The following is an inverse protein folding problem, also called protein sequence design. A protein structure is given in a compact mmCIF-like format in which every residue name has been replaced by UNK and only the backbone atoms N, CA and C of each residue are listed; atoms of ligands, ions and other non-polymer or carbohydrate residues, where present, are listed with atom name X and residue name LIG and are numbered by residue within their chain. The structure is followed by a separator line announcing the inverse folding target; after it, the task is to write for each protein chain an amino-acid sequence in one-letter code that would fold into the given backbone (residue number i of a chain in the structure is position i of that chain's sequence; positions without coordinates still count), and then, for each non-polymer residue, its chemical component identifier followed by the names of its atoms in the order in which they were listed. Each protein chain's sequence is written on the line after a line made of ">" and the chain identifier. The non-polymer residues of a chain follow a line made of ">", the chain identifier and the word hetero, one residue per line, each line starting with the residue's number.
data_IF_657167183566
#
_entry.id   IF_657167183566
#
_cell.length_a   1.000
_cell.length_b   1.000
_cell.length_c   1.000
_cell.angle_alpha   90.00
_cell.angle_beta   90.00
_cell.angle_gamma   90.00
#
_symmetry.space_group_name_H-M   'P 1'
#
loop_
_entity.id
_entity.type
_entity.pdbx_description
1 polymer ?
#
# COMPACT_ATOMS: atom_id res chain seq x y z
N UNK A 1 -43.81 9.44 -97.17
CA UNK A 1 -44.70 10.43 -95.84
C UNK A 1 -43.56 10.17 -94.59
N UNK A 2 -43.04 11.45 -94.22
CA UNK A 2 -41.81 11.50 -93.63
C UNK A 2 -42.13 11.60 -91.84
N UNK A 3 -41.68 10.65 -91.39
CA UNK A 3 -41.46 10.48 -89.83
C UNK A 3 -40.78 11.62 -88.62
N UNK A 4 -41.59 12.11 -88.11
CA UNK A 4 -41.12 13.54 -87.42
C UNK A 4 -40.58 12.88 -86.20
N UNK A 5 -39.02 12.67 -86.20
CA UNK A 5 -38.33 12.19 -85.05
C UNK A 5 -38.14 13.69 -83.80
N UNK A 6 -38.51 13.03 -82.72
CA UNK A 6 -38.69 13.90 -81.73
C UNK A 6 -37.01 13.52 -81.00
N UNK A 7 -36.45 14.88 -80.40
CA UNK A 7 -34.96 14.79 -79.56
C UNK A 7 -35.59 14.23 -78.56
N UNK A 8 -34.99 13.22 -77.74
CA UNK A 8 -34.59 13.26 -76.04
C UNK A 8 -33.91 14.25 -75.52
N UNK A 9 -34.25 14.80 -74.44
CA UNK A 9 -33.66 16.22 -74.34
C UNK A 9 -33.23 15.30 -72.65
N UNK A 10 -31.85 15.10 -72.81
CA UNK A 10 -31.00 14.48 -71.36
C UNK A 10 -31.05 15.35 -70.17
N UNK A 11 -31.36 14.95 -68.81
CA UNK A 11 -31.26 15.41 -68.09
C UNK A 11 -29.89 15.78 -67.54
N UNK A 12 -28.91 16.66 -66.73
CA UNK A 12 -27.86 16.65 -66.48
C UNK A 12 -28.30 15.62 -64.49
N UNK A 13 -27.34 14.78 -64.79
CA UNK A 13 -27.43 14.35 -63.19
C UNK A 13 -26.58 14.71 -62.23
N UNK A 14 -26.70 15.54 -61.19
CA UNK A 14 -26.34 16.12 -60.77
C UNK A 14 -25.28 15.30 -59.47
N UNK A 15 -23.99 14.82 -59.76
CA UNK A 15 -23.35 13.88 -58.77
C UNK A 15 -23.13 14.37 -57.56
N UNK A 16 -23.88 14.03 -56.21
CA UNK A 16 -23.54 14.49 -54.87
C UNK A 16 -21.93 13.45 -54.70
N UNK A 17 -21.50 14.38 -54.19
CA UNK A 17 -19.96 13.90 -53.76
C UNK A 17 -20.13 13.12 -52.31
N UNK A 18 -20.02 12.20 -52.30
CA UNK A 18 -20.05 10.88 -51.32
C UNK A 18 -18.86 11.43 -50.58
N UNK A 19 -19.23 12.18 -49.82
CA UNK A 19 -18.06 12.52 -48.56
C UNK A 19 -17.61 11.47 -47.67
N UNK A 20 -17.15 10.42 -47.88
CA UNK A 20 -17.07 9.27 -46.57
C UNK A 20 -15.94 10.04 -45.58
N UNK A 21 -16.14 10.41 -44.90
CA UNK A 21 -14.99 10.33 -43.85
C UNK A 21 -15.10 9.28 -43.36
N UNK A 22 -13.93 8.55 -43.69
CA UNK A 22 -13.77 7.25 -43.22
C UNK A 22 -12.71 7.53 -41.86
N UNK A 23 -13.22 7.80 -40.91
CA UNK A 23 -12.38 7.87 -39.30
C UNK A 23 -11.85 6.10 -39.35
N UNK A 24 -10.63 5.54 -39.79
CA UNK A 24 -10.16 4.95 -39.35
C UNK A 24 -9.12 5.73 -38.44
N UNK A 25 -9.55 5.27 -37.57
CA UNK A 25 -8.72 4.98 -35.75
C UNK A 25 -8.02 4.07 -35.80
N UNK A 26 -6.43 4.05 -35.90
CA UNK A 26 -5.67 2.70 -35.90
C UNK A 26 -5.58 2.41 -34.59
N UNK A 27 -6.87 1.30 -34.13
CA UNK A 27 -6.73 0.51 -32.71
C UNK A 27 -5.56 0.40 -32.28
N UNK A 28 -4.12 0.70 -32.84
CA UNK A 28 -3.14 1.13 -31.87
C UNK A 28 -2.89 1.96 -30.70
N UNK A 29 -3.42 2.91 -31.15
CA UNK A 29 -3.47 4.15 -30.09
C UNK A 29 -4.85 3.84 -29.21
N UNK A 30 -5.87 2.96 -29.30
CA UNK A 30 -6.46 2.84 -27.90
C UNK A 30 -6.01 1.85 -27.19
N UNK A 31 -5.34 0.55 -27.46
CA UNK A 31 -4.41 -0.27 -26.93
C UNK A 31 -3.43 0.74 -25.65
N UNK A 32 -2.71 1.96 -26.33
CA UNK A 32 -2.21 2.77 -25.66
C UNK A 32 -2.65 3.12 -24.23
N UNK A 33 -3.80 4.04 -24.61
CA UNK A 33 -4.65 4.93 -23.64
C UNK A 33 -5.14 4.19 -22.75
N UNK A 34 -5.46 2.13 -22.90
CA UNK A 34 -6.20 1.79 -22.07
C UNK A 34 -5.21 1.28 -21.33
N UNK A 35 -4.04 0.81 -21.67
CA UNK A 35 -2.47 0.64 -21.04
C UNK A 35 -2.06 1.54 -19.86
N UNK A 36 -2.06 3.21 -20.52
CA UNK A 36 -2.15 4.43 -19.77
C UNK A 36 -3.10 4.70 -18.38
N UNK A 37 -4.06 4.04 -18.95
CA UNK A 37 -5.01 4.45 -17.53
C UNK A 37 -4.97 3.04 -16.59
N UNK A 38 -4.63 2.16 -17.36
CA UNK A 38 -4.24 1.16 -15.76
C UNK A 38 -3.22 1.16 -15.37
N UNK A 39 -2.07 1.90 -15.62
CA UNK A 39 -1.22 2.21 -15.03
C UNK A 39 -0.92 2.88 -13.92
N UNK A 40 -2.43 4.33 -14.36
CA UNK A 40 -2.26 5.68 -13.37
C UNK A 40 -3.61 4.99 -12.27
N UNK A 41 -3.87 3.92 -12.08
CA UNK A 41 -5.03 3.40 -11.31
C UNK A 41 -4.04 2.05 -10.04
N UNK A 42 -2.40 2.65 -10.20
CA UNK A 42 -2.12 1.95 -9.51
C UNK A 42 -2.01 2.87 -8.32
N UNK A 43 -3.37 2.90 -7.40
CA UNK A 43 -3.37 3.11 -5.76
C UNK A 43 -2.36 2.37 -5.31
N UNK A 44 -1.11 3.27 -4.95
CA UNK A 44 -0.56 1.93 -3.33
C UNK A 44 -1.60 2.29 -2.47
N UNK A 45 -1.77 1.33 -2.32
CA UNK A 45 -2.98 0.77 -0.91
C UNK A 45 -2.04 0.94 -0.01
N UNK A 46 -1.80 2.36 0.14
CA UNK A 46 -1.18 2.71 2.30
C UNK A 46 -2.09 1.49 2.76
N UNK A 47 -1.20 0.52 2.96
CA UNK A 47 -1.38 -0.56 4.29
C UNK A 47 -1.66 0.80 5.66
N UNK A 48 -2.96 1.13 6.40
CA UNK A 48 -2.36 1.68 7.24
C UNK A 48 -2.46 0.58 8.14
N UNK A 49 -1.38 1.15 8.74
CA UNK A 49 -0.87 0.14 10.06
C UNK A 49 -1.79 0.89 10.72
N UNK A 50 -2.06 -0.28 11.46
CA UNK A 50 -3.21 0.00 12.68
C UNK A 50 -2.38 0.55 13.92
N UNK A 51 -1.42 0.54 13.82
CA UNK A 51 -0.29 1.03 14.71
C UNK A 51 -0.03 2.87 14.37
N UNK A 52 -0.32 3.32 15.35
CA UNK A 52 -0.60 4.77 15.34
C UNK A 52 0.90 5.78 15.60
N UNK A 53 0.98 4.76 17.23
CA UNK A 53 2.37 5.82 17.78
C UNK A 53 3.29 4.47 18.29
N UNK A 54 4.68 4.40 18.09
CA UNK A 54 5.79 3.70 18.77
C UNK A 54 6.49 4.43 19.63
N UNK A 55 7.06 4.22 21.00
CA UNK A 55 8.53 4.49 21.18
C UNK A 55 9.30 3.47 21.60
N UNK A 56 10.34 3.10 21.34
CA UNK A 56 11.05 4.23 20.06
C UNK A 56 10.58 3.70 19.16
N UNK A 57 10.60 5.29 18.21
CA UNK A 57 10.34 5.04 17.26
C UNK A 57 11.07 4.34 16.11
N UNK A 58 10.51 3.93 14.77
CA UNK A 58 11.29 2.66 14.22
C UNK A 58 12.51 3.18 13.10
N UNK A 59 13.71 2.56 13.52
CA UNK A 59 15.20 3.42 13.18
C UNK A 59 15.61 4.47 14.12
N UNK A 60 15.22 3.89 15.76
CA UNK A 60 15.56 5.71 16.30
C UNK A 60 16.61 4.93 17.10
N UNK A 61 17.88 5.92 17.20
CA UNK A 61 19.07 5.95 17.66
C UNK A 61 18.37 6.18 19.58
N UNK A 62 19.29 5.77 20.07
CA UNK A 62 19.18 6.09 21.46
C UNK A 62 20.44 6.03 22.19
N UNK A 63 20.77 6.87 22.87
CA UNK A 63 21.65 7.02 23.82
C UNK A 63 21.85 6.65 25.35
N UNK A 64 20.53 6.02 25.42
CA UNK A 64 20.20 5.66 26.32
C UNK A 64 19.24 4.14 26.45
N UNK A 65 19.39 2.93 27.13
CA UNK A 65 18.54 1.82 26.69
C UNK A 65 16.89 2.35 27.42
N UNK A 66 16.25 1.82 26.54
CA UNK A 66 14.72 2.13 27.20
C UNK A 66 14.31 1.07 27.94
N UNK A 67 13.38 1.35 28.85
CA UNK A 67 12.70 0.61 30.27
C UNK A 67 11.54 -0.15 29.46
N UNK A 68 10.62 0.68 28.44
CA UNK A 68 9.60 -0.08 28.10
C UNK A 68 9.81 -0.11 26.71
N UNK A 69 8.57 -0.48 25.61
CA UNK A 69 8.50 -0.13 24.48
C UNK A 69 7.00 0.34 24.32
N UNK A 70 6.62 1.78 24.03
CA UNK A 70 5.03 1.89 23.82
C UNK A 70 4.80 1.53 22.70
N UNK A 71 3.48 0.75 22.52
CA UNK A 71 2.42 0.61 21.35
C UNK A 71 1.54 1.27 21.12
N UNK A 72 1.20 2.38 20.52
CA UNK A 72 -0.61 2.70 20.45
C UNK A 72 -0.70 2.72 18.66
N UNK A 73 -2.05 1.59 19.52
CA UNK A 73 -3.10 1.34 17.65
C UNK A 73 -4.07 1.96 17.75
N UNK A 74 -5.00 1.91 16.65
CA UNK A 74 -5.75 2.50 16.33
C UNK A 74 -7.11 2.45 16.79
N UNK A 75 -7.31 1.71 17.23
CA UNK A 75 -8.43 0.87 17.85
C UNK A 75 -8.14 -0.30 19.18
N UNK A 76 -8.82 -1.08 20.07
CA UNK A 76 -8.26 -1.79 20.66
C UNK A 76 -7.99 -2.64 20.42
N UNK A 77 -6.62 -3.65 20.82
CA UNK A 77 -6.66 -4.61 19.90
C UNK A 77 -5.52 -5.59 21.11
N UNK A 78 -5.48 -6.42 20.62
CA UNK A 78 -4.60 -7.66 21.86
C UNK A 78 -3.12 -8.02 20.99
N UNK A 79 -1.97 -7.77 21.85
CA UNK A 79 -0.53 -8.60 21.12
C UNK A 79 -0.74 -9.98 21.46
N UNK A 80 -1.04 -10.82 20.62
CA UNK A 80 -0.73 -11.95 20.45
C UNK A 80 0.88 -12.45 20.43
N UNK A 81 1.65 -11.70 20.03
CA UNK A 81 3.31 -11.98 20.25
C UNK A 81 4.03 -10.68 20.21
N UNK A 82 4.63 -10.66 20.88
CA UNK A 82 6.12 -9.41 20.99
C UNK A 82 7.17 -9.92 21.09
N UNK A 83 8.32 -10.43 20.18
CA UNK A 83 9.32 -10.91 20.56
C UNK A 83 10.50 -9.13 20.32
N UNK A 84 11.61 -9.46 21.15
CA UNK A 84 13.09 -8.44 20.56
C UNK A 84 14.13 -8.93 20.56
N UNK A 85 14.85 -9.18 18.97
CA UNK A 85 16.38 -9.61 18.96
C UNK A 85 16.99 -8.75 18.99
N UNK A 86 18.67 -9.55 19.68
CA UNK A 86 19.68 -8.90 18.78
C UNK A 86 20.39 -9.00 17.36
N UNK A 87 20.12 -8.02 16.79
CA UNK A 87 21.23 -8.41 15.71
C UNK A 87 22.12 -8.47 15.30
N UNK A 88 22.86 -8.43 16.60
CA UNK A 88 24.45 -8.87 16.50
C UNK A 88 24.67 -10.29 16.77
N UNK A 89 23.79 -11.20 17.09
CA UNK A 89 24.07 -12.53 17.66
C UNK A 89 22.87 -13.01 17.27
N UNK A 90 21.74 -12.69 17.23
CA UNK A 90 20.34 -13.22 16.91
C UNK A 90 20.07 -13.70 18.36
N UNK A 91 20.39 -13.51 19.41
CA UNK A 91 19.52 -13.84 20.33
C UNK A 91 18.47 -12.79 21.11
N UNK A 92 17.50 -13.44 21.00
CA UNK A 92 16.20 -13.22 21.67
C UNK A 92 15.91 -12.75 23.17
N UNK A 93 14.93 -11.54 23.34
CA UNK A 93 15.92 -10.78 24.50
C UNK A 93 14.71 -11.40 25.27
N UNK A 94 15.17 -12.02 26.62
CA UNK A 94 13.77 -12.50 27.46
C UNK A 94 12.98 -11.69 27.98
N UNK A 95 11.50 -12.00 27.70
CA UNK A 95 10.78 -10.90 27.80
C UNK A 95 9.70 -11.78 29.20
N UNK A 96 8.74 -10.61 29.95
CA UNK A 96 7.46 -11.14 30.43
C UNK A 96 6.32 -11.30 29.69
N UNK A 97 5.67 -11.97 29.62
CA UNK A 97 4.09 -12.15 29.12
C UNK A 97 2.94 -11.76 29.23
N UNK A 98 3.39 -10.76 30.39
CA UNK A 98 2.65 -10.48 31.08
C UNK A 98 1.58 -9.05 30.64
N UNK A 99 2.35 -8.58 28.85
CA UNK A 99 1.62 -7.53 28.42
C UNK A 99 0.72 -8.49 27.06
N UNK A 100 1.12 -9.51 26.97
CA UNK A 100 0.05 -10.58 26.01
C UNK A 100 -1.26 -10.94 26.24
N UNK A 101 -2.38 -10.75 25.43
CA UNK A 101 -3.49 -10.81 24.95
C UNK A 101 -4.61 -10.19 26.24
N UNK A 102 -3.40 -8.79 26.66
CA UNK A 102 -4.39 -7.63 26.96
C UNK A 102 -5.23 -6.87 26.02
N UNK A 103 -5.98 -6.50 26.24
CA UNK A 103 -6.68 -5.89 25.66
C UNK A 103 -7.07 -4.42 25.65
N UNK A 104 -6.25 -3.62 24.94
CA UNK A 104 -6.00 -2.49 24.94
C UNK A 104 -5.65 -1.49 23.89
N UNK A 105 -5.64 -0.12 23.44
CA UNK A 105 -5.35 0.97 22.74
C UNK A 105 -4.05 0.72 22.73
N UNK A 106 -3.51 1.17 24.22
CA UNK A 106 -1.86 1.32 24.50
C UNK A 106 -1.48 0.00 25.15
N UNK A 107 -0.41 -0.29 24.64
CA UNK A 107 0.87 -1.63 25.18
C UNK A 107 1.76 -0.77 25.46
N UNK A 108 2.13 -1.58 26.71
CA UNK A 108 3.72 -1.08 27.10
C UNK A 108 4.03 -2.54 27.96
N UNK A 109 5.14 -2.63 26.94
CA UNK A 109 6.29 -3.87 27.06
C UNK A 109 7.56 -3.73 27.90
N UNK A 110 7.62 -4.34 29.59
CA UNK A 110 8.59 -3.87 29.83
C UNK A 110 9.80 -4.76 29.34
N UNK A 111 10.89 -4.22 29.44
CA UNK A 111 12.09 -4.35 28.56
C UNK A 111 13.34 -4.17 30.00
N UNK A 112 14.04 -5.77 29.73
CA UNK A 112 15.71 -5.52 31.00
C UNK A 112 15.92 -4.99 30.65
N UNK A 113 17.42 -4.62 31.40
CA UNK A 113 18.61 -4.06 31.29
C UNK A 113 19.38 -4.39 29.98
N UNK A 114 19.24 -3.65 28.37
CA UNK A 114 19.61 -3.76 27.47
C UNK A 114 21.13 -3.07 26.96
N UNK A 115 21.95 -4.00 26.63
CA UNK A 115 23.58 -3.92 26.15
C UNK A 115 23.56 -2.47 24.77
N UNK A 116 24.37 -1.64 24.66
CA UNK A 116 24.35 -0.80 23.80
C UNK A 116 24.62 -2.08 22.11
N UNK A 117 23.75 -1.86 21.31
CA UNK A 117 23.26 -2.51 20.00
C UNK A 117 22.75 -2.60 19.45
N UNK A 118 22.25 -3.15 18.44
CA UNK A 118 21.23 -2.95 17.12
C UNK A 118 20.22 -4.12 17.57
N UNK A 119 18.93 -3.86 17.65
CA UNK A 119 17.75 -4.77 18.17
C UNK A 119 16.41 -4.71 16.99
N UNK A 120 16.02 -5.71 16.75
CA UNK A 120 14.66 -5.83 15.86
C UNK A 120 13.81 -6.40 16.89
N UNK A 121 12.37 -5.80 16.70
CA UNK A 121 11.27 -6.55 17.48
C UNK A 121 10.21 -6.75 16.16
N UNK A 122 9.63 -7.71 16.98
CA UNK A 122 8.69 -8.80 15.70
C UNK A 122 6.98 -8.63 16.59
N UNK A 123 5.87 -8.03 16.09
CA UNK A 123 4.71 -8.51 16.62
C UNK A 123 3.52 -8.69 15.88
N UNK A 124 2.62 -9.29 16.74
CA UNK A 124 1.27 -10.04 16.22
C UNK A 124 0.41 -9.29 17.03
N UNK A 125 -0.74 -8.71 16.55
CA UNK A 125 -2.00 -7.94 17.17
C UNK A 125 -3.31 -8.52 16.65
N UNK A 126 -3.95 -8.69 17.41
CA UNK A 126 -5.55 -8.86 16.92
C UNK A 126 -6.15 -7.71 17.40
N UNK A 127 -7.11 -7.61 16.64
CA UNK A 127 -8.03 -6.40 16.43
C UNK A 127 -9.40 -6.48 17.44
N UNK A 128 -10.13 -6.10 16.98
CA UNK A 128 -11.77 -6.18 17.80
C UNK A 128 -12.82 -7.12 16.99
N UNK A 129 -11.96 -6.91 15.58
CA UNK A 129 -12.88 -7.03 14.27
C UNK A 129 -12.09 -8.94 14.14
N UNK A 130 -11.09 -9.44 15.09
CA UNK A 130 -10.88 -10.56 14.82
C UNK A 130 -9.42 -10.59 13.51
N UNK A 131 -9.39 -9.29 12.86
CA UNK A 131 -8.09 -9.73 12.28
C UNK A 131 -6.75 -9.38 12.34
N UNK A 132 -5.54 -9.83 12.15
CA UNK A 132 -4.22 -10.30 12.77
C UNK A 132 -3.52 -9.57 11.73
N UNK A 133 -3.35 -8.42 12.60
CA UNK A 133 -2.16 -7.72 12.13
C UNK A 133 -0.57 -7.91 12.61
N UNK A 134 0.36 -7.31 11.90
CA UNK A 134 1.80 -7.89 11.92
C UNK A 134 2.86 -6.92 12.00
N UNK A 135 3.69 -6.74 12.68
CA UNK A 135 4.87 -5.73 12.39
C UNK A 135 6.02 -6.00 12.55
N UNK A 136 7.05 -5.00 12.04
CA UNK A 136 8.60 -4.90 12.65
C UNK A 136 9.19 -3.43 12.84
N UNK A 137 9.94 -3.19 13.45
CA UNK A 137 10.71 -2.38 13.83
C UNK A 137 11.49 -2.45 14.43
N UNK A 138 13.01 -1.26 14.46
CA UNK A 138 14.17 -1.74 14.87
C UNK A 138 14.46 -0.21 15.87
N UNK A 139 15.61 -0.22 16.73
CA UNK A 139 16.41 0.60 16.95
C UNK A 139 17.64 0.22 17.65
N UNK A 140 18.70 1.08 17.66
CA UNK A 140 20.08 0.91 18.27
C UNK A 140 20.08 2.06 19.22
N UNK A 141 20.72 0.87 20.14
CA UNK A 141 21.21 1.79 21.71
C UNK A 141 23.09 1.90 21.40
N UNK A 142 23.18 3.15 21.23
CA UNK A 142 24.48 3.83 20.89
C UNK A 142 25.22 3.73 22.34
N UNK A 143 26.58 3.15 22.46
CA UNK A 143 27.62 3.25 23.59
C UNK A 143 27.81 4.97 24.20
N UNK A 144 28.12 5.06 25.00
CA UNK A 144 28.28 6.30 25.66
C UNK A 144 29.89 6.87 25.09
#
# INVERSE_FOLDING_TARGET
>A
MPATRVPATGVPATGVPATGVKYAMPCRHIHYAVLAIIMLLSTAVMAHSPLTALTPADGARLTTAPDSIEMRFSGSSRLVRFALVSTADGAEVGLDDTHLMVEAVDHSIALPALAAGDYMASWRAMGEDGHVIRGRFSFTIVPE
#
